data_IF_207321998670
#
_entry.id   IF_207321998670
#
_cell.length_a   1.000
_cell.length_b   1.000
_cell.length_c   1.000
_cell.angle_alpha   90.00
_cell.angle_beta   90.00
_cell.angle_gamma   90.00
#
_symmetry.space_group_name_H-M   'P 1'
#
loop_
_entity.id
_entity.type
_entity.pdbx_description
1 polymer ?
#
# COMPACT_ATOMS: atom_id res chain seq x y z
N UNK A 1 19.56 -13.89 -7.18
CA UNK A 1 18.80 -12.98 -6.42
C UNK A 1 18.01 -11.82 -6.80
N UNK A 2 17.81 -11.20 -8.00
CA UNK A 2 17.05 -10.31 -8.59
C UNK A 2 15.83 -10.89 -9.10
N UNK A 3 15.45 -11.72 -9.49
CA UNK A 3 14.29 -12.36 -9.91
C UNK A 3 13.34 -12.56 -8.67
N UNK A 4 14.43 -13.35 -7.38
CA UNK A 4 13.06 -13.11 -6.47
C UNK A 4 12.73 -12.30 -5.86
N UNK A 5 13.90 -11.29 -5.68
CA UNK A 5 13.48 -9.37 -5.38
C UNK A 5 11.66 -9.23 -6.41
N UNK A 6 12.48 -9.17 -7.80
CA UNK A 6 11.19 -8.67 -8.53
C UNK A 6 10.08 -9.77 -8.37
N UNK A 7 10.03 -10.90 -8.14
CA UNK A 7 8.90 -11.64 -7.82
C UNK A 7 7.93 -10.99 -6.37
N UNK A 8 8.63 -10.74 -5.50
CA UNK A 8 8.77 -10.71 -4.21
C UNK A 8 7.87 -9.53 -4.13
N UNK A 9 8.53 -8.12 -4.73
CA UNK A 9 7.74 -7.24 -4.96
C UNK A 9 6.52 -7.00 -5.90
N UNK A 10 6.20 -7.51 -6.63
CA UNK A 10 5.01 -7.53 -8.16
C UNK A 10 4.27 -8.55 -7.02
N UNK A 11 4.53 -9.76 -6.26
CA UNK A 11 3.52 -10.37 -5.29
C UNK A 11 3.08 -9.71 -4.45
N UNK A 12 3.93 -8.93 -3.37
CA UNK A 12 2.94 -8.19 -2.77
C UNK A 12 2.01 -6.77 -3.56
N UNK A 13 2.63 -6.18 -4.20
CA UNK A 13 1.80 -5.07 -5.40
C UNK A 13 0.64 -5.88 -5.51
N UNK A 14 0.36 -6.95 -6.07
CA UNK A 14 -0.57 -7.84 -6.48
C UNK A 14 -2.11 -8.15 -5.34
N UNK A 15 -1.43 -8.75 -4.34
CA UNK A 15 -2.08 -9.48 -3.45
C UNK A 15 -2.88 -8.63 -2.70
N UNK A 16 -1.85 -7.45 -2.07
CA UNK A 16 -1.76 -6.43 -1.22
C UNK A 16 -1.54 -7.40 0.45
N UNK A 17 -0.66 -8.60 0.89
CA UNK A 17 -1.07 -9.13 1.41
C UNK A 17 -0.06 -9.04 3.08
N UNK A 18 0.94 -8.31 2.75
CA UNK A 18 1.63 -7.57 3.51
C UNK A 18 1.37 -6.47 4.42
N UNK A 19 0.12 -6.67 5.03
CA UNK A 19 -0.58 -5.47 5.74
C UNK A 19 0.68 -5.14 6.98
N UNK A 20 0.64 -3.89 6.88
CA UNK A 20 1.16 -2.82 8.42
C UNK A 20 0.24 -1.80 9.10
N UNK A 21 0.57 -2.11 10.00
CA UNK A 21 -0.25 -0.77 10.74
C UNK A 21 0.88 -0.29 11.17
N UNK A 22 1.08 1.30 11.07
CA UNK A 22 1.92 2.08 11.22
C UNK A 22 1.62 2.24 12.30
N UNK A 23 3.10 2.45 13.50
CA UNK A 23 3.25 3.11 15.01
C UNK A 23 2.45 4.44 14.69
N UNK A 24 1.12 4.60 16.13
CA UNK A 24 0.89 5.21 15.74
C UNK A 24 1.55 6.99 16.36
N UNK A 25 1.26 8.03 15.94
CA UNK A 25 2.19 9.36 15.99
C UNK A 25 1.23 10.46 15.73
N UNK A 26 1.23 11.75 16.05
CA UNK A 26 1.03 12.96 16.44
C UNK A 26 1.42 13.79 15.46
N UNK A 27 0.66 14.01 14.78
CA UNK A 27 0.80 15.37 13.87
C UNK A 27 1.05 16.90 14.28
N UNK A 28 2.22 17.40 13.94
CA UNK A 28 2.53 18.84 14.28
C UNK A 28 1.68 19.75 13.65
N UNK A 29 1.11 20.76 14.36
CA UNK A 29 0.60 22.12 13.73
C UNK A 29 1.65 22.64 12.65
N UNK A 30 1.20 23.01 11.63
CA UNK A 30 1.38 23.71 10.68
C UNK A 30 2.37 23.23 9.65
N UNK A 31 2.25 22.01 9.72
CA UNK A 31 2.90 20.65 9.02
C UNK A 31 2.22 19.84 8.07
N UNK A 32 2.49 19.78 7.22
CA UNK A 32 1.14 19.18 5.69
C UNK A 32 1.90 17.76 5.76
N UNK A 33 3.42 17.90 4.85
CA UNK A 33 3.91 16.35 4.71
C UNK A 33 4.76 15.55 6.13
N UNK A 34 4.45 14.37 5.82
CA UNK A 34 4.94 13.32 6.75
C UNK A 34 5.38 12.42 6.18
N UNK A 35 6.36 11.76 6.34
CA UNK A 35 6.98 10.24 5.80
C UNK A 35 6.29 9.01 6.52
N UNK A 36 6.16 8.04 6.25
CA UNK A 36 5.56 6.75 6.20
C UNK A 36 6.61 6.29 7.12
N UNK A 37 5.99 5.48 8.70
CA UNK A 37 7.06 4.96 9.43
C UNK A 37 7.21 3.54 9.59
N UNK A 38 7.65 3.05 8.31
CA UNK A 38 7.48 1.68 7.66
C UNK A 38 8.72 1.07 8.24
N UNK A 39 8.57 -0.17 8.13
CA UNK A 39 10.02 -1.04 8.35
C UNK A 39 11.05 -0.98 7.54
N UNK A 40 12.13 -1.22 8.14
CA UNK A 40 13.34 -1.02 7.03
C UNK A 40 13.25 -1.85 5.38
N UNK A 41 13.45 -2.24 4.37
CA UNK A 41 13.80 -2.49 3.50
C UNK A 41 11.96 -2.51 2.97
N UNK A 42 11.10 -1.76 3.00
CA UNK A 42 9.84 -1.98 2.70
C UNK A 42 9.89 -0.44 2.33
N UNK A 43 8.20 -0.42 1.57
CA UNK A 43 8.00 0.99 0.91
C UNK A 43 6.57 0.35 1.23
N UNK A 44 5.56 1.34 1.08
CA UNK A 44 4.15 1.86 1.46
C UNK A 44 3.52 1.28 -0.17
N UNK A 45 3.21 0.66 -0.73
CA UNK A 45 2.32 0.45 -1.91
C UNK A 45 0.72 1.01 -1.90
N UNK A 46 0.02 0.73 -0.62
CA UNK A 46 -1.23 1.27 -0.66
C UNK A 46 -2.01 1.52 0.54
N UNK A 47 -2.53 2.50 0.68
CA UNK A 47 -3.19 2.81 2.38
C UNK A 47 -4.49 2.18 2.26
N UNK A 48 -5.09 1.39 3.43
CA UNK A 48 -6.10 0.68 3.58
C UNK A 48 -7.27 1.51 4.57
N UNK A 49 -6.52 2.28 4.93
CA UNK A 49 -7.36 2.97 6.44
C UNK A 49 -6.31 4.15 7.15
N UNK A 50 -6.70 4.87 7.33
CA UNK A 50 -6.61 6.20 7.90
C UNK A 50 -7.87 6.70 9.24
N UNK A 51 -7.40 6.77 10.16
CA UNK A 51 -7.74 7.32 11.23
C UNK A 51 -7.80 8.88 12.16
N UNK A 52 -7.74 9.81 12.48
CA UNK A 52 -7.55 10.58 13.62
C UNK A 52 -8.15 10.58 14.48
N UNK A 53 -7.56 10.51 15.63
CA UNK A 53 -8.29 10.39 17.29
C UNK A 53 -9.85 9.36 16.75
N UNK A 54 -9.68 8.50 16.60
CA UNK A 54 -10.82 7.64 16.18
C UNK A 54 -11.36 7.72 14.90
N UNK A 55 -11.22 9.01 14.35
CA UNK A 55 -12.58 9.26 13.51
C UNK A 55 -11.84 8.83 11.84
N UNK A 56 -12.43 8.56 10.82
CA UNK A 56 -11.88 8.17 9.61
C UNK A 56 -11.22 9.55 8.94
N UNK A 57 -10.59 9.35 8.37
CA UNK A 57 -10.13 10.58 7.29
C UNK A 57 -10.45 9.55 5.69
N UNK A 58 -10.83 10.63 5.12
CA UNK A 58 -11.00 10.12 3.57
C UNK A 58 -9.25 9.99 2.90
N UNK A 59 -9.37 9.25 2.34
CA UNK A 59 -7.86 8.92 1.14
C UNK A 59 -7.83 9.57 0.16
N UNK A 60 -7.58 10.38 -0.59
CA UNK A 60 -7.84 11.04 -2.01
C UNK A 60 -6.80 10.65 -2.72
N UNK A 61 -7.10 10.75 -4.03
CA UNK A 61 -5.99 10.83 -5.18
C UNK A 61 -4.97 12.36 -5.00
N UNK A 62 -4.02 12.26 -5.55
CA UNK A 62 -3.19 13.47 -5.70
C UNK A 62 -4.40 14.78 -6.44
N UNK A 63 -4.83 13.97 -7.97
CA UNK A 63 -5.54 15.01 -8.30
C UNK A 63 -6.87 15.03 -7.41
N UNK A 64 -7.21 14.52 -6.88
CA UNK A 64 -8.69 15.14 -6.28
C UNK A 64 -8.16 16.08 -5.12
N UNK A 65 -7.28 16.00 -4.15
CA UNK A 65 -6.76 16.74 -3.54
C UNK A 65 -6.16 17.94 -3.99
N UNK A 66 -5.77 17.95 -4.55
CA UNK A 66 -5.68 19.21 -5.64
C UNK A 66 -7.11 20.14 -6.19
N UNK A 67 -7.78 19.43 -5.99
CA UNK A 67 -9.15 19.63 -7.19
C UNK A 67 -9.83 20.51 -5.53
N UNK A 68 -10.04 19.59 -4.56
CA UNK A 68 -10.85 19.69 -3.17
C UNK A 68 -10.38 21.23 -2.59
N UNK A 69 -8.84 21.25 -2.29
CA UNK A 69 -8.06 22.14 -1.94
C UNK A 69 -6.78 22.83 -2.74
N UNK A 70 -6.77 23.55 -3.81
CA UNK A 70 -6.28 24.20 -4.71
C UNK A 70 -5.39 25.15 -4.11
N UNK A 71 -5.46 26.17 -2.49
CA UNK A 71 -4.91 26.81 -1.99
C UNK A 71 -3.23 26.01 -1.61
N UNK A 72 -3.65 24.57 -1.29
CA UNK A 72 -2.48 23.21 -1.24
C UNK A 72 -1.85 23.58 -2.20
N UNK A 73 -2.18 23.18 -3.18
CA UNK A 73 -1.68 23.34 -4.72
C UNK A 73 -0.71 24.36 -4.77
N UNK A 74 -1.00 25.97 -4.57
CA UNK A 74 -0.16 26.80 -5.17
C UNK A 74 1.39 26.79 -3.76
N UNK A 75 0.57 25.89 -2.78
CA UNK A 75 1.93 26.04 -1.64
C UNK A 75 2.67 25.17 -1.45
N UNK A 76 2.64 23.73 -1.98
CA UNK A 76 3.16 22.95 -3.11
C UNK A 76 4.45 23.42 -3.88
N UNK A 77 3.67 24.03 -4.89
CA UNK A 77 4.34 24.73 -6.11
C UNK A 77 5.07 26.31 -5.90
N UNK A 78 5.39 26.72 -4.74
CA UNK A 78 5.59 28.51 -4.72
C UNK A 78 6.09 27.96 -2.78
N UNK A 79 6.93 28.97 -3.10
CA UNK A 79 7.74 29.51 -1.71
C UNK A 79 7.04 30.08 -0.87
N UNK A 80 5.45 30.64 -0.94
CA UNK A 80 4.73 31.58 -0.35
C UNK A 80 4.13 31.46 0.49
N UNK A 81 3.95 32.08 1.53
CA UNK A 81 3.47 32.04 2.79
C UNK A 81 1.50 31.97 2.56
N UNK A 82 1.06 31.44 2.06
CA UNK A 82 -0.41 31.26 1.89
C UNK A 82 -0.59 30.29 2.79
N UNK A 83 -1.19 30.98 4.53
CA UNK A 83 -1.80 30.40 5.55
C UNK A 83 -2.75 29.46 4.90
N UNK A 84 -2.82 27.89 4.66
CA UNK A 84 -3.73 26.95 4.96
C UNK A 84 -4.54 27.02 6.17
N UNK A 85 -5.41 27.73 6.89
CA UNK A 85 -6.10 27.59 7.68
C UNK A 85 -5.90 26.62 8.36
N UNK A 86 -5.03 26.57 9.50
CA UNK A 86 -5.00 25.59 10.58
C UNK A 86 -6.79 24.64 10.99
N UNK A 87 -6.96 23.36 10.61
CA UNK A 87 -8.28 23.42 11.27
C UNK A 87 -8.32 21.78 11.10
N UNK A 88 -9.22 21.06 11.76
CA UNK A 88 -9.20 19.68 12.28
C UNK A 88 -8.48 19.13 10.74
N UNK A 89 -8.23 17.93 10.24
CA UNK A 89 -7.44 17.39 9.08
C UNK A 89 -8.78 16.59 8.74
N UNK A 90 -8.93 16.42 7.64
CA UNK A 90 -10.50 15.72 7.02
C UNK A 90 -9.94 14.50 6.00
N UNK A 91 -8.47 14.56 5.90
CA UNK A 91 -8.05 13.77 4.72
C UNK A 91 -6.57 13.75 4.54
N UNK A 92 -6.16 12.52 3.76
CA UNK A 92 -4.55 12.36 3.27
C UNK A 92 -4.90 12.18 1.50
N UNK A 93 -3.61 12.34 1.39
CA UNK A 93 -2.90 12.05 -0.34
C UNK A 93 -1.87 11.82 -0.01
N UNK A 94 -1.40 10.42 -0.89
CA UNK A 94 0.17 10.65 -0.98
C UNK A 94 0.54 11.21 -1.70
N UNK A 95 2.07 11.76 -1.95
CA UNK A 95 2.32 12.78 -2.17
C UNK A 95 3.81 12.01 -2.80
N UNK A 96 4.51 10.96 -1.99
CA UNK A 96 5.27 10.28 -3.06
C UNK A 96 5.50 8.71 -2.31
N UNK A 97 6.04 7.62 -2.98
CA UNK A 97 5.92 6.80 -2.44
C UNK A 97 6.31 6.53 -0.62
N UNK A 98 7.24 7.59 -0.27
CA UNK A 98 7.58 7.65 1.05
C UNK A 98 6.55 8.60 2.25
N UNK A 99 5.64 9.46 1.48
CA UNK A 99 4.96 10.59 2.19
C UNK A 99 3.64 10.80 2.15
N UNK A 100 3.27 11.15 2.74
CA UNK A 100 1.48 11.46 2.67
C UNK A 100 1.39 13.33 3.50
N UNK A 101 0.56 13.85 2.68
CA UNK A 101 0.03 15.24 3.11
C UNK A 101 -1.41 14.86 3.58
N UNK A 102 -1.51 16.11 4.87
CA UNK A 102 -2.70 15.78 5.26
C UNK A 102 -3.39 16.92 5.12
N UNK A 103 -4.91 16.67 5.08
CA UNK A 103 -4.93 18.18 3.86
C UNK A 103 -6.59 18.39 4.93
N UNK A 104 -7.75 19.71 5.36
CA UNK A 104 -6.49 20.42 5.66
C UNK A 104 -5.17 20.53 7.00
N UNK A 105 -4.59 21.66 6.66
CA UNK A 105 -2.97 21.41 7.82
C UNK A 105 -3.48 21.36 9.22
N UNK A 106 -3.10 20.86 10.00
CA UNK A 106 -3.56 20.61 11.47
C UNK A 106 -3.20 21.92 12.58
N UNK A 107 -4.25 22.38 12.74
CA UNK A 107 -4.07 23.40 14.11
C UNK A 107 -3.30 23.22 15.50
N UNK A 108 -3.35 24.06 15.84
CA UNK A 108 -2.17 24.42 17.17
C UNK A 108 -3.32 24.13 18.30
N UNK A 109 -4.59 23.69 18.50
CA UNK A 109 -5.41 23.79 19.26
C UNK A 109 -5.83 22.56 19.54
N UNK A 110 -5.41 21.36 19.32
CA UNK A 110 -5.84 20.00 19.64
C UNK A 110 -4.61 18.99 19.30
N UNK A 111 -4.50 18.28 19.71
CA UNK A 111 -3.18 16.87 19.49
C UNK A 111 -4.30 16.10 18.72
N UNK A 112 -3.68 15.55 17.88
CA UNK A 112 -4.28 14.87 16.64
C UNK A 112 -3.39 13.48 16.66
N UNK A 113 -3.97 12.44 17.31
CA UNK A 113 -3.25 11.09 16.86
C UNK A 113 -3.95 10.77 15.70
N UNK A 114 -2.74 10.11 14.96
CA UNK A 114 -2.92 9.21 13.56
C UNK A 114 -2.68 7.64 14.12
N UNK A 115 -4.19 6.94 13.35
CA UNK A 115 -3.54 5.77 13.26
C UNK A 115 -4.25 5.19 11.38
N UNK A 116 -2.83 4.43 11.26
CA UNK A 116 -2.97 4.01 9.63
C UNK A 116 -2.72 2.53 9.29
N UNK A 117 -3.11 1.99 8.29
CA UNK A 117 -2.87 1.16 7.85
C UNK A 117 -2.83 0.88 6.97
N UNK A 118 -1.51 0.09 6.41
CA UNK A 118 -1.32 0.03 4.86
C UNK A 118 -0.67 -1.13 4.37
N UNK A 119 -0.97 -1.20 3.44
CA UNK A 119 0.12 -2.30 2.54
C UNK A 119 1.75 -2.26 2.31
N UNK A 120 2.26 -3.08 2.15
CA UNK A 120 3.66 -3.22 2.01
C UNK A 120 4.35 -3.37 1.19
N UNK A 121 5.82 -3.65 0.44
CA UNK A 121 6.36 -4.11 -0.28
C UNK A 121 7.82 -4.20 -0.19
N UNK A 122 8.44 -5.34 -0.43
CA UNK A 122 10.01 -4.82 -0.52
C UNK A 122 10.63 -4.12 -1.34
N UNK A 123 11.50 -2.89 -1.17
CA UNK A 123 12.22 -2.34 -2.01
C UNK A 123 13.03 -3.14 -3.04
N UNK A 124 13.18 -2.81 -3.99
CA UNK A 124 14.13 -3.56 -4.99
C UNK A 124 15.77 -3.76 -4.38
N UNK A 125 15.48 -3.10 -3.67
CA UNK A 125 17.57 -3.42 -2.95
C UNK A 125 17.48 -3.85 -1.62
N UNK A 126 16.33 -4.32 -1.21
CA UNK A 126 15.76 -5.16 0.10
C UNK A 126 16.42 -6.15 0.14
N UNK A 127 16.96 -6.62 1.33
CA UNK A 127 17.72 -7.70 1.65
C UNK A 127 17.31 -8.87 2.46
N UNK A 128 15.26 -8.54 2.69
CA UNK A 128 14.85 -9.29 3.81
C UNK A 128 13.42 -9.18 3.58
N UNK A 129 12.87 -9.23 3.75
CA UNK A 129 11.48 -8.74 4.30
C UNK A 129 10.69 -9.51 5.79
N UNK A 130 9.52 -9.63 5.66
CA UNK A 130 9.09 -10.00 7.24
C UNK A 130 8.87 -11.38 7.34
N UNK A 131 9.45 -12.40 7.98
CA UNK A 131 9.66 -13.80 8.20
C UNK A 131 8.06 -14.68 7.74
N UNK A 132 7.02 -13.78 8.55
CA UNK A 132 5.94 -14.58 8.24
C UNK A 132 5.57 -14.64 7.18
N UNK A 133 5.69 -13.01 6.75
CA UNK A 133 5.03 -12.55 5.47
C UNK A 133 5.52 -13.44 4.26
N UNK A 134 7.11 -13.60 4.33
CA UNK A 134 7.73 -14.22 3.38
C UNK A 134 7.60 -15.81 3.03
N UNK A 135 6.75 -16.58 4.33
CA UNK A 135 6.71 -18.08 4.41
C UNK A 135 5.45 -18.32 4.04
N UNK A 136 4.19 -17.30 4.45
CA UNK A 136 3.11 -17.25 3.37
C UNK A 136 2.98 -16.87 1.98
N UNK A 137 3.85 -16.48 1.62
CA UNK A 137 4.14 -16.08 0.23
C UNK A 137 5.01 -17.02 -0.57
N UNK A 138 5.95 -17.77 0.12
CA UNK A 138 7.36 -18.20 -0.44
C UNK A 138 7.00 -18.89 -2.16
N UNK A 139 5.77 -20.05 -1.78
CA UNK A 139 5.68 -20.72 -3.46
C UNK A 139 5.41 -19.44 -4.32
N UNK A 140 4.65 -18.69 -4.06
CA UNK A 140 4.11 -17.89 -5.14
C UNK A 140 5.29 -17.58 -5.47
N UNK A 141 6.29 -17.02 -4.61
CA UNK A 141 7.50 -16.08 -5.29
C UNK A 141 8.02 -17.31 -5.97
N UNK A 142 8.85 -18.12 -5.30
CA UNK A 142 9.49 -18.80 -5.82
C UNK A 142 8.25 -19.21 -7.53
N UNK A 143 7.44 -19.62 -8.02
CA UNK A 143 6.13 -19.91 -9.10
C UNK A 143 6.56 -18.27 -9.91
N UNK A 144 6.71 -17.08 -9.52
CA UNK A 144 7.16 -15.53 -10.06
C UNK A 144 8.39 -15.21 -10.78
N UNK A 145 9.53 -16.36 -9.55
CA UNK A 145 10.87 -15.99 -10.51
C UNK A 145 11.40 -16.94 -10.98
N UNK A 146 10.73 -18.44 -10.99
CA UNK A 146 11.36 -19.26 -11.63
C UNK A 146 10.60 -19.24 -13.41
N UNK A 147 9.16 -18.54 -13.43
CA UNK A 147 8.68 -18.31 -15.04
C UNK A 147 9.80 -17.50 -15.64
N UNK A 148 10.71 -16.32 -14.83
CA UNK A 148 11.01 -15.24 -15.61
C UNK A 148 12.47 -16.10 -15.90
N UNK A 149 13.16 -16.51 -14.70
CA UNK A 149 13.90 -17.24 -15.00
C UNK A 149 14.68 -17.87 -16.17
N UNK A 150 13.69 -19.30 -16.60
CA UNK A 150 12.94 -20.38 -17.52
C UNK A 150 12.76 -19.86 -18.63
N UNK A 151 12.57 -18.39 -18.45
CA UNK A 151 12.05 -18.01 -19.78
C UNK A 151 13.41 -17.15 -20.88
N UNK A 152 14.57 -17.07 -19.99
CA UNK A 152 15.41 -15.81 -20.35
C UNK A 152 16.52 -16.90 -21.57
N UNK A 153 16.56 -16.32 -22.83
CA UNK A 153 16.62 -16.58 -24.16
C UNK A 153 18.63 -17.62 -23.76
N UNK A 154 18.73 -18.53 -24.65
CA UNK A 154 20.23 -18.36 -24.63
C UNK A 154 20.85 -18.98 -23.81
N UNK A 155 20.23 -19.19 -22.63
CA UNK A 155 20.98 -19.81 -21.26
C UNK A 155 20.91 -21.68 -21.16
N UNK A 156 21.72 -22.46 -20.59
CA UNK A 156 21.16 -23.88 -20.32
C UNK A 156 19.92 -24.18 -19.73
N UNK A 157 19.44 -23.44 -19.00
CA UNK A 157 18.84 -23.53 -18.33
C UNK A 157 17.20 -23.20 -18.84
N UNK A 158 17.17 -22.37 -20.19
CA UNK A 158 15.78 -22.11 -20.75
C UNK A 158 14.92 -23.05 -20.94
N UNK A 159 13.75 -23.30 -20.46
CA UNK A 159 12.67 -24.22 -20.77
C UNK A 159 11.43 -23.54 -20.57
N UNK A 160 11.11 -23.03 -22.09
CA UNK A 160 9.49 -22.46 -22.36
C UNK A 160 8.50 -22.93 -21.72
N UNK A 161 8.92 -24.49 -21.73
CA UNK A 161 7.45 -24.97 -21.45
C UNK A 161 7.16 -25.31 -19.46
N UNK A 162 8.11 -25.17 -19.03
CA UNK A 162 8.46 -25.49 -17.88
C UNK A 162 8.15 -23.75 -17.23
N UNK A 163 8.50 -22.62 -18.00
CA UNK A 163 8.43 -21.34 -17.48
C UNK A 163 7.01 -21.12 -18.08
N UNK A 164 6.03 -21.69 -18.52
CA UNK A 164 5.07 -21.43 -19.13
C UNK A 164 3.80 -22.35 -17.53
N UNK A 165 4.42 -23.18 -17.39
CA UNK A 165 3.80 -23.81 -16.32
C UNK A 165 4.03 -23.21 -15.40
N UNK A 166 5.35 -22.44 -14.88
CA UNK A 166 5.01 -21.54 -13.68
C UNK A 166 4.43 -20.49 -13.51
N UNK A 167 4.58 -20.02 -14.33
CA UNK A 167 3.40 -18.45 -15.02
C UNK A 167 2.21 -18.43 -14.75
N UNK A 168 0.94 -20.10 -15.17
CA UNK A 168 0.17 -20.82 -14.84
C UNK A 168 0.17 -20.56 -13.06
N UNK A 169 0.76 -21.80 -12.50
CA UNK A 169 1.02 -21.85 -11.09
C UNK A 169 0.70 -20.62 -10.35
N UNK A 170 1.74 -19.16 -10.85
CA UNK A 170 1.73 -18.23 -10.32
C UNK A 170 0.83 -17.31 -10.07
N UNK A 171 0.09 -17.30 -11.40
CA UNK A 171 -1.33 -16.74 -11.40
C UNK A 171 -2.26 -17.19 -10.97
N UNK A 172 -2.63 -18.44 -10.60
CA UNK A 172 -3.46 -19.04 -9.77
C UNK A 172 -3.62 -18.42 -8.30
N UNK A 173 -2.04 -19.01 -8.12
CA UNK A 173 -1.61 -18.79 -6.32
C UNK A 173 -2.12 -17.27 -6.10
N UNK A 174 -1.44 -16.47 -6.39
CA UNK A 174 -1.68 -14.87 -6.82
C UNK A 174 -3.17 -14.58 -6.51
N UNK A 175 -4.42 -15.22 -7.07
CA UNK A 175 -5.66 -15.25 -7.07
C UNK A 175 -6.06 -16.03 -5.61
N UNK A 176 -5.80 -16.62 -5.80
CA UNK A 176 -5.62 -17.79 -4.07
C UNK A 176 -5.20 -16.51 -2.84
N UNK A 177 -4.25 -16.18 -3.33
CA UNK A 177 -3.24 -15.26 -1.77
C UNK A 177 -4.23 -14.06 -1.74
N UNK A 178 -4.59 -13.54 -2.89
CA UNK A 178 -5.46 -11.89 -3.13
C UNK A 178 -6.79 -12.38 -1.87
N UNK A 179 -7.27 -13.10 -2.48
CA UNK A 179 -8.38 -13.37 -1.69
C UNK A 179 -8.54 -13.82 -0.45
N UNK A 180 -7.31 -14.48 0.25
CA UNK A 180 -7.18 -14.83 1.34
C UNK A 180 -6.80 -13.52 2.18
N UNK A 181 -6.21 -12.36 1.56
CA UNK A 181 -5.55 -11.66 2.10
C UNK A 181 -6.77 -10.47 2.06
N UNK A 182 -7.90 -10.29 1.38
CA UNK A 182 -9.25 -9.76 1.50
C UNK A 182 -10.22 -10.18 2.80
N UNK A 183 -10.25 -11.42 2.53
CA UNK A 183 -11.01 -11.95 3.54
C UNK A 183 -10.40 -11.88 4.82
N UNK A 184 -8.89 -11.93 5.16
CA UNK A 184 -8.17 -12.32 6.40
C UNK A 184 -8.64 -13.73 6.67
N UNK A 185 -7.97 -14.35 7.85
CA UNK A 185 -8.25 -15.20 8.45
C UNK A 185 -9.54 -15.62 9.12
N UNK A 186 -10.32 -14.78 9.36
CA UNK A 186 -11.57 -15.40 9.92
C UNK A 186 -12.63 -15.79 9.03
N UNK A 187 -13.02 -16.63 9.27
CA UNK A 187 -14.13 -17.63 8.69
C UNK A 187 -15.76 -16.82 8.99
N UNK A 188 -15.90 -15.29 8.78
CA UNK A 188 -17.32 -14.65 9.10
C UNK A 188 -18.16 -15.50 7.78
N UNK A 189 -19.36 -15.68 8.27
CA UNK A 189 -20.77 -15.87 7.78
C UNK A 189 -21.30 -14.68 6.40
N UNK A 190 -20.81 -14.90 5.45
CA UNK A 190 -21.14 -13.86 4.39
C UNK A 190 -22.58 -14.11 4.12
N UNK A 191 -23.56 -13.13 4.85
CA UNK A 191 -24.88 -13.29 4.87
C UNK A 191 -24.86 -11.86 3.62
N UNK A 192 -25.45 -12.97 2.32
CA UNK A 192 -25.78 -11.78 0.76
C UNK A 192 -27.38 -11.67 1.45
N UNK A 193 -27.69 -10.36 1.64
CA UNK A 193 -28.93 -9.36 1.76
C UNK A 193 -29.43 -9.50 -0.13
N UNK A 194 -29.77 -10.07 -0.57
CA UNK A 194 -30.82 -9.94 -1.43
C UNK A 194 -32.09 -9.13 -1.39
N UNK A 195 -31.40 -7.68 -2.21
CA UNK A 195 -32.43 -6.67 -1.89
C UNK A 195 -33.64 -6.94 -2.83
N UNK A 196 -34.90 -7.07 -2.59
CA UNK A 196 -35.74 -7.52 -3.52
C UNK A 196 -36.35 -6.38 -4.27
N UNK A 197 -35.96 -7.08 -5.54
CA UNK A 197 -36.35 -5.90 -6.86
C UNK A 197 -37.11 -5.19 -6.82
N UNK A 198 -37.82 -3.87 -6.69
CA UNK A 198 -38.51 -3.39 -6.50
C UNK A 198 -40.34 -3.64 -6.64
N UNK A 199 -41.09 -3.43 -6.38
CA UNK A 199 -42.09 -3.28 -6.51
C UNK A 199 -42.55 -2.06 -7.12
#
# INVERSE_FOLDING_TARGET
VQYIRDAAVKTCERTLAWRYQVPRFDLTAGTYIYSYRQPFDSQVHAVFSVSLNNNPLEVLTLDRALELYPAWADKYTATGDIALYGSQPRSITEVSPDAFAVLPLPDAERTYNVRMFVALKPTRTASGMDEVIFNDLEDVMMHGALQHLLALPKTNWSDKELATYHAKQYLTQLVERRARANLGNARGTFAVQMQPFGV
#
